data_IF_416784348423
#
_entry.id   IF_416784348423
#
_cell.length_a   1.000
_cell.length_b   1.000
_cell.length_c   1.000
_cell.angle_alpha   90.00
_cell.angle_beta   90.00
_cell.angle_gamma   90.00
#
_symmetry.space_group_name_H-M   'P 1'
#
loop_
_entity.id
_entity.type
_entity.pdbx_description
1 polymer ?
#
# COMPACT_ATOMS: atom_id res chain seq x y z
N UNK A 1 1.68 -0.90 -2.37
CA UNK A 1 1.55 -2.04 -1.79
C UNK A 1 0.68 -1.77 -0.92
N UNK A 2 0.56 -3.25 0.09
CA UNK A 2 0.10 -3.39 1.27
C UNK A 2 -0.65 -4.59 1.87
N UNK A 3 -0.80 -5.00 3.09
CA UNK A 3 -0.79 -6.02 3.43
C UNK A 3 -0.42 -5.87 4.68
N UNK A 4 -1.39 -7.24 5.86
CA UNK A 4 -1.73 -6.45 7.32
C UNK A 4 -0.38 -7.31 7.96
N UNK A 5 0.26 -6.40 8.77
CA UNK A 5 1.10 -7.04 9.51
C UNK A 5 1.72 -8.23 9.83
N UNK A 6 0.84 -8.66 10.75
CA UNK A 6 0.58 -10.15 11.38
C UNK A 6 -0.03 -11.15 10.51
N UNK A 7 -0.37 -11.38 9.22
CA UNK A 7 -0.74 -12.11 8.68
C UNK A 7 0.58 -12.51 7.17
N UNK A 8 -0.02 -13.78 7.04
CA UNK A 8 1.08 -14.29 6.10
C UNK A 8 0.45 -13.98 4.27
N UNK A 9 -1.06 -13.41 4.50
CA UNK A 9 -1.42 -12.96 3.58
C UNK A 9 -0.52 -12.79 1.90
N UNK A 10 -0.93 -12.43 1.10
CA UNK A 10 -0.11 -12.08 0.18
C UNK A 10 -0.49 -10.60 0.28
N UNK A 11 0.53 -9.67 -0.58
CA UNK A 11 0.79 -8.09 -0.52
C UNK A 11 -0.47 -7.98 -1.64
N UNK A 12 -1.10 -6.60 -1.77
CA UNK A 12 -1.89 -6.29 -2.57
C UNK A 12 -1.20 -5.11 -3.04
N UNK A 13 -1.58 -4.94 -4.48
CA UNK A 13 -1.05 -4.26 -5.19
C UNK A 13 -2.32 -3.18 -5.71
N UNK A 14 -2.05 -1.94 -5.90
CA UNK A 14 -3.28 -1.03 -6.19
C UNK A 14 -2.09 -0.31 -7.40
N UNK A 15 -2.78 -0.02 -8.18
CA UNK A 15 -1.96 0.94 -9.73
C UNK A 15 -2.36 1.98 -9.41
N UNK A 16 -1.45 3.23 -9.01
CA UNK A 16 -2.17 4.23 -9.08
C UNK A 16 -1.89 5.14 -10.86
N UNK A 17 -2.81 5.93 -11.57
CA UNK A 17 -2.51 6.13 -12.28
C UNK A 17 -2.70 7.89 -12.50
N UNK A 18 -1.71 8.29 -13.27
CA UNK A 18 -0.95 9.85 -13.66
C UNK A 18 0.61 10.41 -12.28
N UNK A 19 1.00 10.21 -13.52
CA UNK A 19 2.50 10.77 -13.02
C UNK A 19 2.44 12.11 -11.48
N UNK A 20 1.46 13.07 -11.90
CA UNK A 20 1.10 13.98 -10.80
C UNK A 20 0.46 13.44 -9.63
N UNK A 21 -0.34 12.01 -9.63
CA UNK A 21 -1.25 11.79 -8.86
C UNK A 21 -0.67 11.65 -7.35
N UNK A 22 -0.53 12.46 -6.31
CA UNK A 22 0.06 11.73 -5.00
C UNK A 22 -0.83 11.11 -4.14
N UNK A 23 -1.88 10.50 -4.51
CA UNK A 23 -2.99 10.46 -3.05
C UNK A 23 -3.63 9.58 -3.72
N UNK A 24 -4.28 8.16 -3.24
CA UNK A 24 -4.84 7.39 -3.58
C UNK A 24 -6.11 6.78 -2.28
N UNK A 25 -7.18 6.45 -2.28
CA UNK A 25 -7.77 5.76 -1.38
C UNK A 25 -7.43 4.33 -1.65
N UNK A 26 -7.58 3.39 -0.09
CA UNK A 26 -7.22 2.05 -0.03
C UNK A 26 -8.88 1.28 0.12
N UNK A 27 -9.71 0.90 -0.05
CA UNK A 27 -10.88 0.43 0.03
C UNK A 27 -10.89 -1.20 0.70
N UNK A 28 -12.00 -1.29 1.32
CA UNK A 28 -12.19 -2.37 1.61
C UNK A 28 -11.28 -3.31 2.77
N UNK A 29 -10.41 -2.37 3.25
CA UNK A 29 -9.89 -2.86 4.44
C UNK A 29 -10.86 -3.44 5.85
N UNK A 30 -10.03 -4.41 6.29
CA UNK A 30 -10.68 -4.78 7.43
C UNK A 30 -10.41 -3.79 8.60
N UNK A 31 -11.77 -3.21 9.34
CA UNK A 31 -12.02 -2.89 10.73
C UNK A 31 -10.58 -3.23 11.85
N UNK A 32 -9.86 -2.32 12.55
CA UNK A 32 -9.22 -2.20 13.70
C UNK A 32 -8.15 -3.50 13.33
N UNK A 33 -7.76 -3.26 11.83
CA UNK A 33 -6.50 -4.29 11.44
C UNK A 33 -5.22 -3.12 11.13
N UNK A 34 -4.06 -3.32 11.55
CA UNK A 34 -2.74 -2.71 11.23
C UNK A 34 -1.84 -3.23 10.14
N UNK A 35 -2.05 -2.23 9.37
CA UNK A 35 -1.39 -2.75 7.35
C UNK A 35 -0.37 -2.22 7.46
N UNK A 36 1.10 -2.54 6.85
CA UNK A 36 1.82 -2.25 6.38
C UNK A 36 1.78 -1.74 4.83
N UNK A 37 2.24 -0.56 4.51
CA UNK A 37 2.14 0.35 3.56
C UNK A 37 3.09 0.50 2.64
N UNK A 38 3.59 0.14 1.50
CA UNK A 38 4.81 0.44 0.83
C UNK A 38 4.37 1.18 -0.77
N UNK A 39 5.23 2.44 -1.17
CA UNK A 39 4.89 2.58 -2.64
C UNK A 39 6.10 2.52 -3.39
N UNK A 40 5.84 2.54 -4.44
CA UNK A 40 7.54 2.31 -5.82
C UNK A 40 7.17 2.77 -6.60
N UNK A 41 7.60 3.38 -7.72
CA UNK A 41 7.47 4.01 -8.62
C UNK A 41 7.78 3.41 -9.77
N UNK A 42 7.06 3.02 -10.58
CA UNK A 42 7.46 1.69 -12.37
C UNK A 42 7.62 2.46 -13.73
N UNK A 43 8.16 1.92 -14.24
CA UNK A 43 7.86 2.27 -15.66
C UNK A 43 7.72 1.00 -16.71
N UNK A 44 7.97 1.62 -18.09
CA UNK A 44 7.82 0.31 -18.99
C UNK A 44 9.28 -0.87 -18.20
N UNK A 45 10.34 -0.30 -18.01
CA UNK A 45 11.77 -0.69 -18.04
C UNK A 45 11.13 -1.74 -16.78
N UNK A 46 10.48 -1.16 -15.99
CA UNK A 46 10.56 -2.26 -14.59
C UNK A 46 10.29 -1.39 -13.50
N UNK A 47 10.37 -1.74 -12.57
CA UNK A 47 10.05 -1.26 -11.15
C UNK A 47 11.04 -0.46 -10.25
N UNK A 48 11.15 0.64 -9.24
CA UNK A 48 11.88 1.15 -9.19
C UNK A 48 12.02 0.76 -7.34
N UNK A 49 12.81 1.70 -6.30
CA UNK A 49 12.67 1.09 -5.52
C UNK A 49 11.17 1.31 -4.43
N UNK A 50 10.90 0.20 -3.72
CA UNK A 50 10.22 0.53 -2.44
C UNK A 50 10.51 1.84 -1.33
N UNK A 51 9.75 2.55 -1.23
CA UNK A 51 9.73 3.69 -0.21
C UNK A 51 9.92 2.87 0.76
N UNK A 52 11.02 3.32 2.01
CA UNK A 52 11.48 3.40 2.98
C UNK A 52 11.49 4.04 4.08
N UNK A 53 10.78 4.32 5.33
CA UNK A 53 10.36 2.85 5.67
C UNK A 53 9.36 2.44 5.27
N UNK A 54 8.88 1.38 5.59
CA UNK A 54 7.11 0.94 5.62
C UNK A 54 6.43 1.71 6.28
N UNK A 55 5.00 2.20 5.83
CA UNK A 55 4.08 2.55 6.27
C UNK A 55 3.09 1.94 7.47
N UNK A 56 3.08 2.18 9.26
CA UNK A 56 2.32 0.92 9.80
C UNK A 56 1.15 2.03 9.56
N UNK A 57 -0.32 1.81 9.45
CA UNK A 57 -1.60 1.99 9.81
C UNK A 57 -2.23 1.19 10.32
N UNK A 58 -3.27 1.76 11.64
CA UNK A 58 -4.08 0.66 11.62
C UNK A 58 -5.45 1.36 11.57
N UNK A 59 -6.28 0.90 10.66
CA UNK A 59 -7.72 0.99 10.43
C UNK A 59 -8.81 1.51 11.45
N UNK A 60 -9.83 2.08 11.57
CA UNK A 60 -10.69 2.50 12.48
C UNK A 60 -11.60 1.77 12.72
N UNK A 61 -11.56 1.10 13.80
CA UNK A 61 -12.85 0.27 14.21
C UNK A 61 -14.65 0.85 14.10
N UNK A 62 -15.06 1.98 14.56
CA UNK A 62 -15.89 2.63 14.08
C UNK A 62 -15.88 4.10 13.78
#
# INVERSE_FOLDING_TARGET
MYKEKDSDSEAQVNVVKGNLTQSVLLRNLRKYIQYEIQVLAFTRIGDGQLSSPPVLERTKDD
#
